data_IF_798758046348
#
_entry.id   IF_798758046348
#
_cell.length_a   1.000
_cell.length_b   1.000
_cell.length_c   1.000
_cell.angle_alpha   90.00
_cell.angle_beta   90.00
_cell.angle_gamma   90.00
#
_symmetry.space_group_name_H-M   'P 1'
#
loop_
_entity.id
_entity.type
_entity.pdbx_description
1 polymer ?
#
# COMPACT_ATOMS: atom_id res chain seq x y z
N UNK A 1 -8.34 -6.98 16.42
CA UNK A 1 -7.84 -7.21 15.00
C UNK A 1 -8.42 -6.15 13.61
N UNK A 2 -9.61 -6.08 13.63
CA UNK A 2 -10.04 -5.38 12.87
C UNK A 2 -11.22 -4.47 13.03
N UNK A 3 -11.47 -2.89 13.25
CA UNK A 3 -12.26 -2.34 13.27
C UNK A 3 -12.84 -1.81 11.50
N UNK A 4 -14.33 -2.46 11.74
CA UNK A 4 -15.19 -2.38 11.14
C UNK A 4 -15.68 -0.69 10.17
N UNK A 5 -15.52 -0.46 9.25
CA UNK A 5 -16.70 0.96 8.77
C UNK A 5 -18.11 0.42 8.79
N UNK A 6 -18.70 1.59 9.32
CA UNK A 6 -20.17 2.03 9.75
C UNK A 6 -20.25 2.45 8.50
N UNK A 7 -22.01 2.72 9.01
CA UNK A 7 -22.59 3.97 8.33
C UNK A 7 -22.89 5.44 8.79
N UNK A 8 -22.47 5.03 10.19
CA UNK A 8 -22.35 6.45 11.08
C UNK A 8 -21.01 7.27 11.19
N UNK A 9 -20.05 5.94 10.61
CA UNK A 9 -18.61 6.59 10.25
C UNK A 9 -18.59 7.33 8.82
N UNK A 10 -19.26 7.05 7.74
CA UNK A 10 -19.71 6.95 6.58
C UNK A 10 -19.73 8.94 6.64
N UNK A 11 -21.02 9.22 7.68
CA UNK A 11 -21.18 10.75 7.77
C UNK A 11 -20.28 11.57 7.70
N UNK A 12 -19.15 11.32 8.77
CA UNK A 12 -17.84 11.86 9.21
C UNK A 12 -17.40 11.86 7.97
N UNK A 13 -16.50 11.34 7.17
CA UNK A 13 -16.38 11.71 5.58
C UNK A 13 -16.46 11.84 4.78
N UNK A 14 -18.15 11.76 4.19
CA UNK A 14 -18.59 11.90 3.20
C UNK A 14 -19.75 13.12 3.01
N UNK A 15 -19.51 13.90 2.26
CA UNK A 15 -20.48 15.08 2.34
C UNK A 15 -21.76 15.24 1.23
N UNK A 16 -22.68 14.69 1.23
CA UNK A 16 -23.77 15.06 0.36
C UNK A 16 -23.52 16.24 -0.51
N UNK A 17 -24.13 16.23 -1.69
CA UNK A 17 -24.63 17.71 -2.26
C UNK A 17 -25.56 17.38 -3.59
N UNK A 18 -26.67 17.92 -3.68
CA UNK A 18 -27.79 18.20 -4.50
C UNK A 18 -27.38 18.06 -5.81
N UNK A 19 -28.03 17.31 -5.96
CA UNK A 19 -28.03 16.78 -7.99
C UNK A 19 -26.91 15.52 -7.92
N UNK A 20 -26.14 15.99 -6.79
CA UNK A 20 -24.82 14.50 -6.90
C UNK A 20 -24.92 13.37 -5.93
N UNK A 21 -24.13 12.32 -6.74
CA UNK A 21 -24.12 10.61 -6.04
C UNK A 21 -22.51 10.66 -5.72
N UNK A 22 -21.72 10.37 -4.55
CA UNK A 22 -20.53 10.61 -3.98
C UNK A 22 -20.06 9.35 -4.44
N UNK A 23 -18.96 8.65 -4.23
CA UNK A 23 -18.57 7.07 -4.13
C UNK A 23 -19.15 6.72 -2.99
N UNK A 24 -18.81 7.46 -1.58
CA UNK A 24 -19.16 7.04 -0.25
C UNK A 24 -20.72 6.68 -0.26
N UNK A 25 -21.71 7.14 -0.99
CA UNK A 25 -23.10 7.29 -1.11
C UNK A 25 -23.05 5.44 -2.24
N UNK A 26 -22.45 4.92 -2.87
CA UNK A 26 -22.68 3.97 -3.26
C UNK A 26 -21.34 2.55 -3.13
N UNK A 27 -20.51 2.96 -2.34
CA UNK A 27 -19.65 1.69 -2.00
C UNK A 27 -20.72 1.04 -0.91
N UNK A 28 -20.28 -0.33 -0.96
CA UNK A 28 -20.73 -1.72 0.07
C UNK A 28 -19.83 -1.53 0.88
N UNK A 29 -20.81 -1.30 2.36
CA UNK A 29 -20.64 -1.63 3.86
C UNK A 29 -20.30 -3.02 4.60
N UNK A 30 -19.49 -3.93 4.98
CA UNK A 30 -19.55 -5.04 5.96
C UNK A 30 -21.14 -4.88 6.50
N UNK A 31 -21.72 -5.75 6.75
CA UNK A 31 -22.46 -6.53 7.44
C UNK A 31 -22.22 -6.18 9.12
N UNK A 32 -23.35 -5.76 9.76
CA UNK A 32 -22.88 -5.28 11.30
C UNK A 32 -22.92 -6.74 12.44
N UNK A 33 -22.99 -7.99 11.52
CA UNK A 33 -23.29 -8.96 12.62
C UNK A 33 -22.90 -11.08 12.47
N UNK A 34 -21.89 -10.57 11.25
CA UNK A 34 -21.21 -11.39 10.48
C UNK A 34 -19.40 -11.60 11.04
N UNK A 35 -19.19 -12.67 11.43
CA UNK A 35 -17.87 -12.62 11.46
C UNK A 35 -17.01 -12.30 10.61
N UNK A 36 -15.50 -12.20 10.21
CA UNK A 36 -15.15 -11.52 8.71
C UNK A 36 -14.78 -12.29 7.38
N UNK A 37 -14.53 -13.92 7.97
CA UNK A 37 -14.85 -14.45 6.87
C UNK A 37 -16.64 -14.48 6.02
N UNK A 38 -17.41 -14.33 6.98
CA UNK A 38 -18.69 -14.29 6.47
C UNK A 38 -18.96 -13.44 6.00
N UNK A 39 -18.53 -12.10 6.13
CA UNK A 39 -18.94 -10.25 5.75
C UNK A 39 -18.62 -10.98 4.54
N UNK A 40 -16.89 -11.33 4.01
CA UNK A 40 -16.67 -11.34 2.74
C UNK A 40 -17.17 -12.15 1.81
N UNK A 41 -17.75 -13.27 2.28
CA UNK A 41 -18.44 -14.08 1.75
C UNK A 41 -19.76 -13.75 0.95
N UNK A 42 -20.25 -13.15 2.15
CA UNK A 42 -21.45 -12.15 1.38
C UNK A 42 -20.95 -11.34 0.38
N UNK A 43 -20.24 -10.55 0.87
CA UNK A 43 -19.89 -9.41 -0.16
C UNK A 43 -19.27 -9.64 -1.33
N UNK A 44 -18.60 -10.84 -1.55
CA UNK A 44 -18.04 -11.12 -2.66
C UNK A 44 -19.56 -11.83 -3.60
N UNK A 45 -20.47 -12.72 -2.70
CA UNK A 45 -21.72 -12.73 -3.58
C UNK A 45 -22.75 -11.90 -4.14
N UNK A 46 -22.86 -10.82 -3.33
CA UNK A 46 -23.17 -9.66 -3.69
C UNK A 46 -22.56 -8.79 -5.02
N UNK A 47 -21.17 -9.37 -5.68
CA UNK A 47 -20.84 -8.77 -6.81
C UNK A 47 -19.62 -7.81 -6.16
N UNK A 48 -18.92 -7.86 -4.37
CA UNK A 48 -18.00 -6.79 -4.72
C UNK A 48 -16.96 -7.80 -4.99
N UNK A 49 -16.03 -6.77 -5.55
CA UNK A 49 -14.29 -7.64 -6.32
C UNK A 49 -12.95 -6.42 -5.14
N UNK A 50 -13.41 -5.22 -4.63
CA UNK A 50 -12.63 -5.24 -4.48
C UNK A 50 -12.51 -4.28 -2.68
N UNK A 51 -11.41 -4.56 -2.29
CA UNK A 51 -11.70 -4.20 -0.48
C UNK A 51 -10.91 -2.86 0.11
N UNK A 52 -11.27 -2.46 0.10
CA UNK A 52 -11.03 -0.87 0.62
C UNK A 52 -9.89 -1.41 2.31
N UNK A 53 -8.88 -1.43 2.66
CA UNK A 53 -8.47 -1.69 3.92
C UNK A 53 -7.33 -0.71 4.08
N UNK A 54 -7.53 -0.16 5.50
CA UNK A 54 -6.76 0.58 5.91
C UNK A 54 -5.75 0.21 6.99
N UNK A 55 -4.57 0.33 7.13
CA UNK A 55 -3.35 0.33 8.32
C UNK A 55 -2.68 1.52 8.87
N UNK A 56 -3.89 2.52 9.74
CA UNK A 56 -3.51 3.36 10.54
C UNK A 56 -2.34 3.23 11.40
N UNK A 57 -1.04 3.37 11.28
CA UNK A 57 0.48 2.98 11.86
C UNK A 57 1.53 4.07 11.10
N UNK A 58 2.78 4.55 12.35
CA UNK A 58 3.55 4.75 11.84
C UNK A 58 4.32 4.61 12.71
N UNK A 59 4.65 2.88 13.22
CA UNK A 59 5.62 2.27 13.90
C UNK A 59 6.48 2.06 13.53
N UNK A 60 6.28 1.41 11.85
CA UNK A 60 7.10 0.92 11.39
C UNK A 60 8.35 1.92 10.46
N UNK A 61 7.48 2.83 9.70
CA UNK A 61 8.22 4.30 9.78
C UNK A 61 9.64 4.62 10.99
N UNK A 62 8.96 4.95 12.04
CA UNK A 62 9.95 5.31 13.34
C UNK A 62 10.61 4.06 13.70
N UNK A 63 10.50 2.86 13.72
CA UNK A 63 11.36 1.98 14.00
C UNK A 63 12.59 1.45 13.25
N UNK A 64 12.76 2.34 11.65
CA UNK A 64 13.53 2.70 10.92
C UNK A 64 13.98 3.80 11.17
N UNK A 65 13.48 4.73 12.30
CA UNK A 65 14.15 6.02 12.41
C UNK A 65 14.27 6.90 11.81
N UNK A 66 12.51 6.92 10.90
CA UNK A 66 11.98 8.17 10.31
C UNK A 66 10.62 8.71 11.14
N UNK A 67 10.13 9.68 10.23
CA UNK A 67 9.18 10.32 11.23
C UNK A 67 8.04 9.84 11.36
N UNK A 68 7.17 10.40 12.18
CA UNK A 68 5.83 9.93 12.95
C UNK A 68 5.06 10.58 11.07
N UNK A 69 3.80 9.90 11.36
CA UNK A 69 2.44 10.86 10.59
C UNK A 69 2.06 9.61 9.34
N UNK A 70 2.49 8.50 9.11
CA UNK A 70 1.82 7.46 8.54
C UNK A 70 0.68 6.89 8.80
N UNK A 71 0.11 7.37 9.54
CA UNK A 71 -1.03 6.73 10.93
C UNK A 71 -2.51 7.56 10.07
N UNK A 72 -2.01 8.85 9.59
CA UNK A 72 -3.08 9.69 9.16
C UNK A 72 -3.27 9.60 7.43
N UNK A 73 -2.49 8.36 6.79
CA UNK A 73 -2.43 7.89 5.51
C UNK A 73 -4.40 7.78 4.89
N UNK A 74 -4.69 6.55 5.86
CA UNK A 74 -6.15 6.46 6.02
C UNK A 74 -7.35 7.29 6.07
N UNK A 75 -7.10 7.59 6.94
CA UNK A 75 -7.75 9.59 6.77
C UNK A 75 -8.00 10.37 5.55
N UNK A 76 -6.51 10.60 5.36
CA UNK A 76 -6.60 11.28 4.04
C UNK A 76 -7.16 10.95 2.79
N UNK A 77 -7.05 9.11 2.70
CA UNK A 77 -7.74 9.29 1.49
C UNK A 77 -9.60 8.45 1.77
N UNK A 78 -9.94 8.54 2.85
CA UNK A 78 -11.44 8.19 3.24
C UNK A 78 -11.67 9.95 2.97
N UNK A 79 -11.12 10.91 3.65
CA UNK A 79 -11.88 12.17 2.94
C UNK A 79 -11.83 12.96 1.08
N UNK A 80 -11.12 12.20 0.94
CA UNK A 80 -11.02 12.24 -0.89
C UNK A 80 -12.07 11.41 -1.38
N UNK A 81 -11.70 9.52 -1.65
CA UNK A 81 -12.42 9.19 -2.32
C UNK A 81 -13.71 8.82 -2.10
N UNK A 82 -14.15 8.65 -1.03
CA UNK A 82 -15.86 9.03 -0.44
C UNK A 82 -16.50 10.16 -1.33
N UNK A 83 -15.56 11.30 -1.61
CA UNK A 83 -16.50 12.74 -1.98
C UNK A 83 -16.39 12.59 -3.51
N UNK A 84 -15.30 11.51 -4.21
CA UNK A 84 -15.78 11.25 -5.45
C UNK A 84 -16.79 11.51 -6.29
N UNK A 85 -16.99 11.44 -7.73
CA UNK A 85 -18.61 11.12 -8.44
C UNK A 85 -18.79 10.08 -8.84
N UNK A 86 -20.00 9.47 -8.32
CA UNK A 86 -20.00 8.16 -8.53
C UNK A 86 -20.77 7.97 -10.55
N UNK A 87 -20.13 7.86 -10.80
CA UNK A 87 -20.19 7.66 -12.42
C UNK A 87 -19.21 6.35 -12.94
N UNK A 88 -20.37 5.61 -14.34
CA UNK A 88 -19.95 4.67 -14.94
C UNK A 88 -18.26 3.97 -15.25
N UNK A 89 -17.34 4.63 -14.87
CA UNK A 89 -16.26 4.75 -15.19
C UNK A 89 -15.31 3.88 -13.48
N UNK A 90 -16.10 3.77 -12.54
CA UNK A 90 -15.99 3.32 -11.24
C UNK A 90 -17.19 2.58 -10.65
N UNK A 91 -16.45 1.31 -10.73
CA UNK A 91 -18.10 0.09 -10.28
C UNK A 91 -18.08 0.40 -8.82
N UNK A 92 -18.67 1.76 -8.24
CA UNK A 92 -18.88 1.55 -6.73
C UNK A 92 -19.26 0.69 -6.08
N UNK A 93 -20.29 0.30 -6.78
CA UNK A 93 -21.23 -1.17 -5.99
C UNK A 93 -20.54 -2.42 -5.74
N UNK A 94 -19.24 -2.71 -6.61
CA UNK A 94 -17.58 -3.55 -6.85
C UNK A 94 -17.10 -3.72 -5.45
N UNK A 95 -17.01 -2.30 -4.52
CA UNK A 95 -15.88 -1.48 -3.91
C UNK A 95 -16.71 -2.17 -2.48
N UNK A 96 -15.97 -2.75 -1.62
CA UNK A 96 -16.11 -3.19 0.05
C UNK A 96 -15.17 -2.55 0.67
N UNK A 97 -16.33 -1.25 1.64
CA UNK A 97 -15.51 -0.38 2.15
C UNK A 97 -15.19 -0.97 3.62
N UNK A 98 -14.42 -1.95 3.81
CA UNK A 98 -14.05 -2.81 5.02
C UNK A 98 -13.75 -2.18 6.36
N UNK A 99 -12.77 -1.29 6.53
CA UNK A 99 -12.32 -0.70 7.53
C UNK A 99 -11.37 -0.63 7.63
N UNK A 100 -10.42 -0.62 8.47
CA UNK A 100 -9.27 -0.76 9.13
C UNK A 100 -8.46 -1.56 9.94
N UNK A 101 -7.09 -2.12 10.31
CA UNK A 101 -6.77 -2.91 11.04
C UNK A 101 -6.74 -1.75 12.45
N UNK A 102 -7.19 -2.38 13.55
CA UNK A 102 -6.77 -2.02 15.02
C UNK A 102 -5.31 -2.08 15.43
N UNK A 103 -5.10 -0.69 15.46
CA UNK A 103 -3.70 -0.22 15.57
C UNK A 103 -3.31 0.22 16.56
N UNK A 104 -4.62 1.11 17.36
CA UNK A 104 -4.28 1.81 18.24
C UNK A 104 -3.93 1.51 19.91
N UNK A 105 -4.23 0.02 20.65
CA UNK A 105 -3.36 -0.10 21.51
C UNK A 105 -1.60 -0.66 20.93
N UNK A 106 -1.02 -0.71 19.83
CA UNK A 106 0.01 -0.33 19.42
C UNK A 106 0.93 0.88 19.16
N UNK A 107 0.18 1.68 18.89
CA UNK A 107 0.15 2.90 18.77
C UNK A 107 0.66 3.59 20.08
N UNK A 108 -0.89 3.42 20.34
CA UNK A 108 -0.28 4.04 22.22
C UNK A 108 0.77 3.58 23.14
N UNK A 109 1.47 2.31 22.95
CA UNK A 109 2.72 1.20 23.35
C UNK A 109 3.80 2.13 22.60
N UNK A 110 3.82 2.44 21.37
CA UNK A 110 4.67 3.13 20.44
C UNK A 110 5.02 4.67 20.78
N UNK A 111 3.93 5.58 21.55
CA UNK A 111 3.92 6.45 21.98
C UNK A 111 4.09 6.75 23.81
N UNK A 112 3.70 5.93 24.21
CA UNK A 112 4.09 5.84 26.01
C UNK A 112 5.67 5.58 26.14
N UNK A 113 5.95 6.74 26.38
CA UNK A 113 7.24 6.27 26.44
C UNK A 113 7.42 7.54 28.45
N UNK A 114 8.40 7.27 29.07
CA UNK A 114 8.27 7.38 30.14
C UNK A 114 8.72 9.13 30.00
N UNK A 115 8.70 10.30 30.37
CA UNK A 115 8.63 11.73 30.16
C UNK A 115 9.56 12.01 29.58
N UNK A 116 10.86 11.30 29.46
CA UNK A 116 11.82 12.02 28.96
C UNK A 116 12.50 11.34 27.33
N UNK A 117 11.99 9.92 26.75
CA UNK A 117 12.49 8.97 25.60
C UNK A 117 11.53 8.28 24.94
N UNK A 118 10.93 8.58 23.47
CA UNK A 118 10.55 7.72 22.51
C UNK A 118 11.29 6.14 22.79
N UNK A 119 10.37 4.95 22.54
CA UNK A 119 10.41 4.16 22.35
C UNK A 119 11.42 3.39 21.87
N UNK A 120 12.43 2.69 22.08
CA UNK A 120 13.69 2.15 21.35
C UNK A 120 13.39 1.53 20.13
N UNK A 121 14.09 1.40 19.17
CA UNK A 121 13.86 1.08 17.97
C UNK A 121 13.71 -0.06 18.40
N UNK A 122 14.10 -0.99 19.01
CA UNK A 122 13.69 -2.69 19.36
C UNK A 122 12.34 -3.18 19.99
N UNK A 123 12.05 -1.94 20.89
CA UNK A 123 10.48 -2.39 21.35
C UNK A 123 9.56 -1.06 19.84
N UNK A 124 9.70 -1.12 19.26
CA UNK A 124 9.18 -0.57 18.41
C UNK A 124 9.20 -1.83 16.79
N UNK A 125 10.26 -2.16 16.68
CA UNK A 125 9.88 -3.51 16.18
C UNK A 125 9.51 -4.88 16.40
N UNK A 126 9.57 -4.53 17.34
CA UNK A 126 8.53 -6.18 18.33
C UNK A 126 7.02 -5.42 18.18
N UNK A 127 7.08 -4.03 18.03
CA UNK A 127 5.35 -3.93 17.79
C UNK A 127 4.83 -4.26 16.42
N UNK A 128 6.08 -3.77 15.53
CA UNK A 128 6.22 -4.23 13.97
C UNK A 128 5.70 -5.57 13.62
N UNK A 129 6.31 -6.78 14.32
CA UNK A 129 6.36 -7.95 14.17
C UNK A 129 4.75 -8.44 15.14
N UNK A 130 4.13 -7.52 16.02
CA UNK A 130 2.79 -8.18 16.64
C UNK A 130 2.05 -7.55 15.54
N UNK A 131 1.97 -6.40 14.50
CA UNK A 131 1.20 -5.79 13.60
C UNK A 131 1.33 -6.49 12.60
N UNK A 132 2.19 -7.11 12.12
CA UNK A 132 2.54 -8.23 11.48
C UNK A 132 1.09 -9.40 11.08
N UNK A 133 1.47 -9.89 12.21
CA UNK A 133 0.59 -10.98 11.73
C UNK A 133 -1.17 -10.62 12.64
N UNK A 134 -1.64 -9.45 12.37
CA UNK A 134 -2.74 -9.02 12.45
C UNK A 134 -3.38 -8.42 11.02
N UNK A 135 -2.56 -7.89 10.38
CA UNK A 135 -2.03 -7.46 8.96
C UNK A 135 -2.46 -8.24 7.98
N UNK A 136 -1.61 -10.01 8.12
CA UNK A 136 -1.80 -11.07 7.08
C UNK A 136 -3.00 -11.81 7.74
N UNK A 137 -3.59 -12.11 9.16
CA UNK A 137 -4.77 -12.76 8.83
C UNK A 137 -5.56 -12.50 8.18
N UNK A 138 -6.03 -11.09 8.32
CA UNK A 138 -7.49 -10.01 7.45
C UNK A 138 -7.14 -10.18 6.53
N UNK A 139 -5.64 -10.34 5.93
CA UNK A 139 -5.50 -10.22 4.34
C UNK A 139 -5.84 -11.45 4.13
N UNK A 140 -5.35 -12.78 4.27
CA UNK A 140 -5.56 -13.95 4.15
C UNK A 140 -7.04 -14.35 4.14
N UNK A 141 -8.08 -13.63 4.93
CA UNK A 141 -9.68 -14.02 4.99
C UNK A 141 -9.62 -12.77 3.64
N UNK A 142 -9.24 -12.11 3.10
CA UNK A 142 -9.82 -11.06 1.64
C UNK A 142 -9.09 -12.41 0.96
N UNK A 143 -8.32 -12.68 0.76
CA UNK A 143 -7.46 -13.57 -0.75
C UNK A 143 -8.70 -15.14 -0.61
N UNK A 144 -8.77 -15.24 0.47
CA UNK A 144 -9.49 -16.14 0.94
C UNK A 144 -10.90 -16.50 0.38
N UNK A 145 -11.55 -15.42 0.26
CA UNK A 145 -13.24 -14.51 -0.41
C UNK A 145 -12.91 -14.49 -1.77
N UNK A 146 -11.74 -14.35 -2.46
CA UNK A 146 -11.60 -14.49 -4.09
C UNK A 146 -11.71 -12.81 -4.22
N UNK A 147 -11.08 -12.25 -3.44
CA UNK A 147 -11.35 -10.29 -3.47
C UNK A 147 -9.87 -9.91 -3.33
N UNK A 148 -9.88 -8.76 -3.91
CA UNK A 148 -8.69 -7.80 -4.11
C UNK A 148 -7.99 -6.76 -2.81
N UNK A 149 -7.56 -7.05 -2.12
CA UNK A 149 -7.20 -6.26 -1.09
C UNK A 149 -6.25 -4.98 -1.49
N UNK A 150 -6.73 -3.36 -1.56
CA UNK A 150 -6.57 -2.20 -1.64
C UNK A 150 -6.16 -2.01 0.01
N UNK A 151 -4.52 -2.19 0.10
CA UNK A 151 -4.59 -1.91 1.71
C UNK A 151 -3.81 0.36 1.43
N UNK A 152 -4.23 1.04 2.33
CA UNK A 152 -4.17 2.19 2.02
C UNK A 152 -3.27 2.52 4.01
N UNK A 153 -2.36 3.17 3.61
CA UNK A 153 -1.65 3.89 4.90
C UNK A 153 -0.77 2.73 5.73
N UNK A 154 -0.26 3.50 6.30
CA UNK A 154 1.18 2.61 7.25
C UNK A 154 2.47 2.75 6.45
N UNK A 155 3.27 2.51 7.60
CA UNK A 155 4.88 2.30 6.91
C UNK A 155 4.82 0.94 5.72
N UNK A 156 5.76 1.08 4.87
CA UNK A 156 6.40 0.07 4.09
C UNK A 156 6.73 -1.02 4.83
N UNK A 157 6.81 -1.22 5.73
CA UNK A 157 6.57 -2.41 6.45
C UNK A 157 5.87 -3.84 6.49
N UNK A 158 4.67 -3.06 6.12
CA UNK A 158 3.41 -3.82 5.88
C UNK A 158 3.45 -4.42 4.55
N UNK A 159 4.21 -4.09 3.56
CA UNK A 159 4.96 -5.81 2.53
C UNK A 159 5.02 -6.84 3.02
N UNK A 160 5.68 -7.01 3.92
CA UNK A 160 6.06 -8.32 4.17
C UNK A 160 4.74 -9.31 4.83
N UNK A 161 3.97 -8.69 5.76
CA UNK A 161 2.95 -9.37 6.06
C UNK A 161 1.61 -9.86 5.09
N UNK A 162 1.67 -8.97 3.58
CA UNK A 162 0.94 -8.44 2.36
C UNK A 162 1.37 -10.10 1.61
N UNK A 163 2.90 -10.07 1.23
CA UNK A 163 3.43 -10.99 0.36
C UNK A 163 3.49 -12.27 1.41
N UNK A 164 3.60 -12.39 2.74
CA UNK A 164 3.28 -13.37 3.34
C UNK A 164 1.84 -13.76 3.03
N UNK A 165 0.75 -13.24 3.37
CA UNK A 165 -0.83 -13.61 3.14
C UNK A 165 -0.66 -13.67 1.71
N UNK A 166 0.02 -13.14 0.53
CA UNK A 166 -0.35 -13.27 -0.58
C UNK A 166 0.19 -15.13 -0.97
N UNK A 167 1.65 -15.31 -0.53
CA UNK A 167 2.02 -16.67 -0.73
C UNK A 167 1.48 -17.87 -0.13
N UNK A 168 0.87 -17.84 0.80
CA UNK A 168 0.51 -18.50 1.67
C UNK A 168 -0.81 -19.26 1.29
N UNK A 169 -1.62 -17.87 0.55
CA UNK A 169 -3.36 -17.97 -0.38
C UNK A 169 -3.27 -18.86 -1.78
N UNK A 170 -2.06 -18.21 -2.28
CA UNK A 170 -1.82 -18.98 -4.09
C UNK A 170 -1.34 -20.44 -3.89
N UNK A 171 0.00 -20.25 -2.55
CA UNK A 171 0.79 -21.66 -2.61
C UNK A 171 1.88 -21.88 -3.42
N UNK A 172 2.28 -20.28 -3.66
CA UNK A 172 3.74 -20.07 -4.63
C UNK A 172 4.30 -19.00 -3.84
N UNK A 173 5.92 -18.68 -3.99
CA UNK A 173 6.57 -17.62 -3.46
C UNK A 173 5.31 -16.90 -4.68
N UNK A 174 5.06 -15.23 -3.78
CA UNK A 174 4.27 -14.46 -4.55
C UNK A 174 5.71 -13.19 -5.38
N UNK A 175 5.71 -12.74 -6.29
CA UNK A 175 5.91 -11.51 -6.84
C UNK A 175 5.68 -10.62 -6.28
N UNK A 176 6.43 -9.27 -6.72
CA UNK A 176 6.28 -8.39 -5.86
C UNK A 176 6.90 -7.07 -7.28
N UNK A 177 6.01 -6.02 -7.56
CA UNK A 177 6.86 -4.66 -8.40
C UNK A 177 6.93 -3.68 -7.42
N UNK A 178 7.44 -2.88 -6.76
CA UNK A 178 7.69 -2.18 -6.01
C UNK A 178 8.01 -0.26 -6.63
N UNK A 179 7.22 -0.05 -6.69
CA UNK A 179 7.41 1.65 -7.07
C UNK A 179 8.32 2.60 -5.81
N UNK A 180 9.57 3.26 -5.88
CA UNK A 180 10.00 3.25 -4.45
C UNK A 180 11.93 3.84 -4.41
N UNK A 181 12.39 5.06 -4.36
CA UNK A 181 13.25 5.26 -4.26
C UNK A 181 14.07 4.41 -3.35
N UNK A 182 13.64 4.41 -2.53
CA UNK A 182 14.78 2.65 -1.69
C UNK A 182 14.55 1.28 -2.11
N UNK A 183 15.18 0.71 -1.44
CA UNK A 183 14.68 -0.98 -2.17
C UNK A 183 13.95 -1.74 -1.30
N UNK A 184 13.76 -1.14 0.12
CA UNK A 184 13.49 -2.04 1.51
C UNK A 184 13.81 -3.15 1.15
N UNK A 185 15.18 -3.37 1.03
CA UNK A 185 15.94 -4.16 0.99
C UNK A 185 17.00 -4.65 2.27
N UNK A 186 16.75 -4.00 3.20
CA UNK A 186 17.61 -3.76 4.44
C UNK A 186 18.06 -4.92 5.33
N UNK A 187 18.71 -5.57 6.46
CA UNK A 187 19.55 -6.30 6.59
C UNK A 187 18.31 -6.75 7.75
N UNK A 188 18.20 -8.58 8.49
CA UNK A 188 17.25 -8.59 9.09
C UNK A 188 17.21 -8.26 11.15
N UNK A 189 17.28 -7.30 10.97
CA UNK A 189 17.95 -6.16 12.22
C UNK A 189 16.79 -6.00 13.13
N UNK A 190 15.29 -6.79 13.15
CA UNK A 190 14.38 -6.68 13.40
C UNK A 190 13.36 -6.05 12.58
N UNK A 191 12.21 -5.84 12.69
CA UNK A 191 10.84 -5.36 11.62
C UNK A 191 11.05 -4.12 11.81
N UNK A 192 10.83 -3.04 10.20
CA UNK A 192 10.64 -1.67 10.12
C UNK A 192 10.39 -1.48 8.72
N UNK A 193 9.89 -0.82 8.39
CA UNK A 193 9.49 -0.08 6.93
C UNK A 193 10.46 -0.01 6.04
N UNK A 194 11.59 -0.20 6.47
CA UNK A 194 12.82 -0.87 4.96
C UNK A 194 13.29 -1.49 4.78
N UNK A 195 12.93 -2.89 5.42
CA UNK A 195 12.84 -4.20 5.63
C UNK A 195 12.08 -5.77 5.37
N UNK A 196 10.90 -4.73 4.65
CA UNK A 196 9.60 -5.95 4.21
C UNK A 196 10.25 -6.81 3.51
N UNK A 197 10.87 -6.50 2.36
CA UNK A 197 10.71 -7.31 1.15
C UNK A 197 12.39 -8.66 1.65
N UNK A 198 13.36 -8.30 2.07
CA UNK A 198 14.45 -8.86 2.51
C UNK A 198 13.68 -10.02 3.55
N UNK A 199 12.69 -9.69 4.85
CA UNK A 199 12.03 -10.29 5.59
C UNK A 199 10.88 -11.39 4.97
N UNK A 200 10.67 -10.94 3.59
CA UNK A 200 9.58 -11.72 2.73
C UNK A 200 10.69 -12.62 2.05
N UNK A 201 11.62 -12.61 0.95
CA UNK A 201 12.30 -12.86 0.64
C UNK A 201 12.91 -14.52 1.69
N UNK A 202 13.82 -13.56 2.72
CA UNK A 202 14.35 -14.94 3.61
C UNK A 202 13.55 -16.12 4.34
N UNK A 203 12.05 -15.77 4.38
CA UNK A 203 11.21 -16.30 4.95
C UNK A 203 10.19 -17.22 3.49
N UNK A 204 11.21 -17.22 2.63
CA UNK A 204 10.36 -17.65 1.45
C UNK A 204 8.93 -17.30 0.68
N UNK A 205 8.67 -15.98 0.64
CA UNK A 205 7.45 -15.62 0.98
C UNK A 205 7.38 -14.69 -0.66
N UNK A 206 8.67 -14.19 -1.17
CA UNK A 206 8.94 -13.57 -1.79
C UNK A 206 9.68 -14.21 -3.01
N UNK A 207 9.75 -14.20 -4.41
CA UNK A 207 10.40 -14.93 -5.22
C UNK A 207 11.17 -13.61 -6.43
N UNK A 208 10.21 -13.20 -7.29
CA UNK A 208 10.86 -11.70 -7.91
C UNK A 208 10.29 -10.83 -7.71
N UNK A 209 11.38 -9.89 -7.25
CA UNK A 209 11.36 -8.42 -6.50
C UNK A 209 11.78 -7.60 -7.39
N UNK A 210 10.88 -6.42 -8.19
CA UNK A 210 11.47 -5.60 -8.55
C UNK A 210 11.16 -4.15 -8.09
N UNK A 211 12.32 -2.87 -8.38
CA UNK A 211 12.29 -1.75 -7.66
C UNK A 211 11.93 -0.87 -9.31
N UNK A 212 11.23 -0.34 -9.02
CA UNK A 212 11.31 0.67 -10.62
C UNK A 212 11.17 1.86 -9.72
N UNK A 213 12.58 3.05 -10.04
CA UNK A 213 12.73 4.24 -9.80
C UNK A 213 13.90 4.30 -7.94
N UNK A 214 14.20 3.61 -7.97
CA UNK A 214 15.25 3.54 -7.00
C UNK A 214 16.42 4.64 -7.46
N UNK A 215 16.73 5.34 -6.30
CA UNK A 215 17.20 6.33 -5.93
C UNK A 215 18.65 6.01 -5.96
N UNK A 216 19.80 6.01 -6.83
CA UNK A 216 21.33 5.57 -6.51
C UNK A 216 21.90 5.75 -5.48
N UNK A 217 21.75 6.81 -4.86
CA UNK A 217 22.56 7.41 -3.83
C UNK A 217 22.17 7.18 -2.03
N UNK A 218 19.92 6.72 -2.62
CA UNK A 218 19.51 6.21 -1.44
C UNK A 218 19.70 5.01 -0.75
N UNK A 219 20.36 4.35 -1.18
CA UNK A 219 20.70 2.68 -1.03
C UNK A 219 22.06 2.13 -0.72
N UNK A 220 22.27 1.90 0.61
CA UNK A 220 23.61 1.44 0.92
C UNK A 220 24.39 0.60 -0.08
N UNK A 221 25.59 0.69 -0.57
CA UNK A 221 26.26 -0.45 -1.15
C UNK A 221 26.39 -2.15 -0.76
N UNK A 222 25.97 -2.04 0.87
CA UNK A 222 25.97 -3.56 1.38
C UNK A 222 24.51 -3.62 0.70
N UNK A 223 23.39 -2.82 0.70
CA UNK A 223 22.01 -3.10 0.31
C UNK A 223 21.76 -3.75 -0.86
N UNK A 224 22.40 -2.62 -1.92
CA UNK A 224 22.18 -2.93 -3.21
C UNK A 224 23.02 -4.67 -3.44
N UNK A 225 24.30 -4.95 -2.88
CA UNK A 225 24.70 -6.27 -3.07
C UNK A 225 23.87 -7.35 -2.92
N UNK A 226 22.96 -6.96 -1.33
CA UNK A 226 22.57 -8.25 -1.02
C UNK A 226 20.86 -8.08 -1.74
N UNK A 227 20.54 -7.29 -2.39
CA UNK A 227 19.52 -7.20 -3.44
C UNK A 227 19.55 -7.97 -4.35
N UNK A 228 21.02 -7.71 -5.31
CA UNK A 228 21.57 -8.20 -6.01
C UNK A 228 21.39 -9.66 -5.87
N UNK A 229 22.29 -10.23 -4.92
CA UNK A 229 22.16 -11.36 -4.13
C UNK A 229 20.66 -12.62 -4.33
N UNK A 230 19.98 -11.85 -4.13
CA UNK A 230 18.66 -12.82 -3.73
C UNK A 230 17.98 -12.38 -5.24
N UNK A 231 18.35 -12.09 -6.21
CA UNK A 231 18.21 -12.28 -7.93
C UNK A 231 16.99 -10.80 -8.17
N UNK A 232 16.84 -9.78 -7.17
CA UNK A 232 16.10 -9.03 -7.38
C UNK A 232 16.50 -7.98 -8.52
N UNK A 233 15.68 -7.44 -9.34
CA UNK A 233 16.35 -6.24 -10.60
C UNK A 233 15.60 -4.93 -10.71
N UNK A 234 16.45 -3.81 -10.55
CA UNK A 234 15.78 -2.57 -10.42
C UNK A 234 16.12 -1.96 -11.53
N UNK A 235 15.45 -0.46 -11.68
CA UNK A 235 15.77 0.55 -12.88
C UNK A 235 15.73 1.67 -11.69
N UNK A 236 16.99 2.94 -12.25
CA UNK A 236 17.09 3.87 -11.07
C UNK A 236 16.39 4.82 -12.07
N UNK A 237 16.30 5.77 -10.84
CA UNK A 237 15.71 6.93 -11.01
C UNK A 237 16.79 7.69 -12.25
N UNK A 238 18.10 7.91 -11.84
CA UNK A 238 19.00 8.21 -12.16
C UNK A 238 19.07 7.91 -13.64
N UNK A 239 18.88 6.82 -14.49
CA UNK A 239 18.84 6.03 -15.18
C UNK A 239 17.65 6.57 -16.07
N UNK A 240 16.49 6.60 -15.59
CA UNK A 240 15.29 7.21 -16.43
C UNK A 240 15.54 8.68 -16.53
N UNK A 241 15.37 9.29 -15.86
CA UNK A 241 15.63 10.90 -15.89
C UNK A 241 16.34 11.64 -15.48
N UNK A 242 18.14 11.07 -15.16
CA UNK A 242 18.70 12.01 -15.33
C UNK A 242 19.65 12.13 -16.69
N UNK A 243 19.97 10.62 -17.11
CA UNK A 243 20.96 10.11 -17.86
C UNK A 243 20.15 9.86 -18.85
N UNK A 244 18.91 9.34 -18.85
CA UNK A 244 17.68 9.14 -19.73
C UNK A 244 18.50 8.14 -21.27
N UNK A 245 18.83 6.72 -20.23
CA UNK A 245 19.47 5.66 -21.16
C UNK A 245 18.01 4.55 -21.39
N UNK A 246 17.16 4.78 -21.09
CA UNK A 246 15.68 4.23 -21.30
C UNK A 246 14.33 5.49 -20.88
N UNK A 247 13.65 4.97 -21.44
CA UNK A 247 12.23 5.83 -21.27
C UNK A 247 11.40 4.93 -19.94
N UNK A 248 10.66 6.02 -19.54
CA UNK A 248 9.54 5.06 -18.40
C UNK A 248 8.82 4.14 -19.18
N UNK A 249 8.41 4.09 -20.29
CA UNK A 249 7.28 2.82 -20.48
C UNK A 249 8.57 1.71 -20.85
N UNK A 250 9.57 1.75 -21.00
CA UNK A 250 10.94 0.39 -20.71
C UNK A 250 11.27 0.12 -19.79
N UNK A 251 11.53 1.21 -19.04
CA UNK A 251 11.74 0.75 -17.80
C UNK A 251 10.35 0.19 -16.60
N UNK A 252 9.05 0.22 -17.14
CA UNK A 252 7.83 -0.34 -16.32
C UNK A 252 7.76 -1.58 -17.33
N UNK A 253 7.94 -2.01 -18.99
CA UNK A 253 8.21 -2.89 -19.25
C UNK A 253 9.27 -3.87 -18.83
N UNK A 254 10.97 -3.22 -18.45
CA UNK A 254 11.48 -4.61 -17.84
C UNK A 254 10.97 -5.08 -16.32
N UNK A 255 9.57 -4.10 -15.61
CA UNK A 255 9.95 -4.44 -14.36
C UNK A 255 8.36 -5.47 -14.69
N UNK A 256 7.73 -5.46 -15.35
CA UNK A 256 6.66 -6.51 -16.16
C UNK A 256 7.12 -7.52 -16.53
N UNK A 257 8.16 -7.82 -17.20
CA UNK A 257 8.87 -8.69 -17.71
C UNK A 257 9.72 -9.76 -16.60
N UNK A 258 10.17 -9.06 -15.35
CA UNK A 258 10.29 -9.58 -14.31
C UNK A 258 9.53 -10.30 -13.60
N UNK A 259 8.44 -9.06 -13.27
CA UNK A 259 7.50 -9.84 -12.37
C UNK A 259 6.54 -10.80 -12.71
N UNK A 260 6.09 -10.93 -14.24
CA UNK A 260 5.54 -12.09 -14.47
C UNK A 260 6.14 -13.86 -14.12
N UNK A 261 7.90 -13.56 -14.61
CA UNK A 261 8.27 -14.72 -14.31
C UNK A 261 7.72 -16.10 -13.07
N UNK A 262 8.14 -17.07 -13.00
CA UNK A 262 7.55 -17.76 -12.43
C UNK A 262 6.07 -18.02 -12.14
N UNK A 263 5.28 -18.76 -11.55
CA UNK A 263 4.14 -18.84 -11.32
C UNK A 263 3.11 -18.24 -10.11
N UNK A 264 3.95 -17.06 -8.92
CA UNK A 264 3.83 -16.72 -8.37
C UNK A 264 2.45 -15.63 -8.52
N UNK A 265 1.82 -15.21 -7.63
CA UNK A 265 0.96 -14.13 -7.83
C UNK A 265 1.77 -12.72 -7.46
N UNK A 266 0.83 -11.47 -8.06
CA UNK A 266 1.81 -10.41 -7.71
C UNK A 266 1.49 -9.23 -6.98
N UNK A 267 2.13 -8.64 -6.29
CA UNK A 267 1.44 -7.33 -5.55
C UNK A 267 2.19 -6.03 -5.93
N UNK A 268 1.13 -5.18 -6.19
CA UNK A 268 1.90 -4.08 -6.18
C UNK A 268 1.97 -3.12 -5.18
N UNK A 269 3.25 -2.67 -4.89
CA UNK A 269 3.62 -2.13 -3.94
C UNK A 269 3.89 -0.31 -4.35
N UNK A 270 3.81 0.52 -3.62
CA UNK A 270 4.18 1.77 -3.87
C UNK A 270 4.28 2.74 -2.44
N UNK A 271 5.52 3.43 -2.45
CA UNK A 271 5.87 3.71 -1.39
C UNK A 271 5.71 5.86 -2.55
N UNK A 272 4.80 6.34 -1.21
CA UNK A 272 4.26 7.52 -1.67
C UNK A 272 5.56 8.43 -1.42
N UNK A 273 7.07 8.08 -0.95
CA UNK A 273 8.31 9.12 -1.26
C UNK A 273 8.57 9.04 -2.31
N UNK A 274 8.47 7.83 -3.26
CA UNK A 274 8.58 7.71 -4.49
C UNK A 274 7.97 9.15 -5.61
N UNK A 275 7.06 9.80 -4.98
CA UNK A 275 6.30 10.97 -5.51
C UNK A 275 6.89 12.10 -5.23
N UNK A 276 6.86 13.06 -6.19
CA UNK A 276 7.66 14.45 -5.71
C UNK A 276 6.76 15.54 -4.53
N UNK A 277 7.30 15.80 -4.05
CA UNK A 277 6.55 16.57 -2.93
C UNK A 277 5.34 16.21 -1.90
N UNK A 278 4.77 14.93 -2.26
CA UNK A 278 4.10 14.06 -1.60
C UNK A 278 4.77 14.14 -0.02
N UNK A 279 3.83 14.44 1.02
CA UNK A 279 3.60 14.79 2.52
C UNK A 279 4.51 13.34 3.09
N UNK A 280 5.45 12.68 3.42
CA UNK A 280 6.17 11.92 3.56
C UNK A 280 6.97 11.84 4.75
N UNK A 281 7.29 10.55 5.36
CA UNK A 281 8.75 11.14 6.39
C UNK A 281 10.10 11.14 5.30
N UNK A 282 10.24 10.70 3.93
CA UNK A 282 11.48 10.77 3.41
C UNK A 282 11.25 11.66 2.06
N UNK A 283 10.63 12.90 2.46
CA UNK A 283 10.49 14.14 1.51
C UNK A 283 11.68 14.72 0.35
N UNK A 284 10.90 14.12 -0.83
CA UNK A 284 11.69 14.36 -1.92
C UNK A 284 11.38 15.46 -2.97
N UNK A 285 12.16 16.24 -3.57
CA UNK A 285 11.94 17.18 -4.87
C UNK A 285 11.99 16.12 -6.04
N UNK A 286 12.96 15.63 -6.26
CA UNK A 286 13.17 14.44 -7.21
C UNK A 286 13.11 13.19 -7.08
N UNK A 287 11.91 13.07 -7.50
CA UNK A 287 10.54 12.51 -7.61
C UNK A 287 9.92 11.83 -8.76
N UNK A 288 8.88 10.80 -8.93
CA UNK A 288 8.54 10.51 -10.06
C UNK A 288 7.22 11.98 -9.94
N UNK A 289 6.46 12.07 -11.04
CA UNK A 289 5.07 12.61 -10.95
C UNK A 289 4.03 11.36 -10.72
N UNK A 290 2.82 12.27 -10.41
CA UNK A 290 1.77 11.35 -9.86
C UNK A 290 1.06 10.69 -11.29
N UNK A 291 1.52 11.15 -11.89
CA UNK A 291 0.92 10.62 -13.33
C UNK A 291 2.21 9.58 -13.65
N UNK A 292 3.18 9.46 -13.19
CA UNK A 292 3.99 8.33 -13.66
C UNK A 292 3.23 6.91 -12.48
N UNK A 293 3.04 7.45 -11.33
CA UNK A 293 2.65 6.39 -10.38
C UNK A 293 0.98 5.79 -10.64
N UNK A 294 0.23 6.68 -11.50
CA UNK A 294 -0.96 6.03 -11.92
C UNK A 294 -0.92 5.51 -13.04
N UNK A 295 0.25 5.38 -14.14
CA UNK A 295 1.06 4.47 -14.74
C UNK A 295 0.83 3.46 -14.75
N UNK A 296 2.12 3.27 -13.53
CA UNK A 296 2.59 2.49 -12.94
C UNK A 296 1.65 1.13 -12.53
N UNK A 297 0.83 1.52 -11.39
CA UNK A 297 -0.41 0.90 -10.77
C UNK A 297 -1.10 0.32 -11.97
N UNK A 298 -1.69 1.25 -12.70
CA UNK A 298 -2.70 1.01 -13.98
C UNK A 298 -2.25 -0.42 -14.85
N UNK A 299 -1.08 -0.23 -15.50
CA UNK A 299 -0.39 -1.24 -16.30
C UNK A 299 -0.32 -2.56 -15.27
N UNK A 300 0.27 -2.35 -14.30
CA UNK A 300 0.56 -3.81 -13.49
C UNK A 300 -0.95 -3.83 -12.76
N UNK A 301 -1.81 -3.61 -12.78
CA UNK A 301 -3.05 -4.04 -12.54
C UNK A 301 -3.73 -4.59 -13.52
N UNK A 302 -3.76 -4.25 -14.89
CA UNK A 302 -3.92 -5.58 -15.70
C UNK A 302 -3.55 -6.41 -15.91
N UNK A 303 -2.70 -7.01 -15.20
CA UNK A 303 -1.76 -7.69 -15.27
C UNK A 303 -2.44 -9.36 -14.38
N UNK A 304 -2.90 -10.07 -15.10
CA UNK A 304 -3.94 -11.36 -14.48
C UNK A 304 -4.01 -12.02 -13.38
N UNK A 305 -2.51 -11.94 -12.64
CA UNK A 305 -2.13 -12.33 -11.93
C UNK A 305 -1.39 -11.25 -10.89
N UNK A 306 -1.86 -10.14 -10.93
CA UNK A 306 -1.69 -8.91 -9.84
C UNK A 306 -2.96 -9.25 -8.48
N UNK A 307 -2.71 -8.89 -7.77
CA UNK A 307 -3.48 -9.32 -6.34
C UNK A 307 -4.03 -8.02 -5.75
N UNK A 308 -3.13 -7.51 -5.65
CA UNK A 308 -3.55 -6.21 -4.61
C UNK A 308 -2.89 -4.90 -4.80
N UNK A 309 -2.92 -4.46 -4.23
CA UNK A 309 -2.39 -2.93 -3.89
C UNK A 309 -2.11 -2.15 -2.67
N UNK A 310 -0.63 -1.76 -2.28
CA UNK A 310 -0.52 -1.16 -1.36
C UNK A 310 -0.15 0.20 -1.90
N UNK A 311 -0.48 1.18 -0.92
CA UNK A 311 -0.32 2.70 -0.81
C UNK A 311 0.52 3.20 0.81
N UNK A 312 1.94 2.71 0.60
CA UNK A 312 2.48 2.92 1.86
C UNK A 312 3.22 4.46 2.13
N UNK A 313 3.45 5.13 3.38
CA UNK A 313 4.68 6.18 3.90
C UNK A 313 3.86 7.33 3.25
N UNK A 314 2.32 7.68 2.98
CA UNK A 314 1.75 8.84 3.06
C UNK A 314 1.82 9.13 4.21
N UNK A 315 2.68 10.25 4.69
CA UNK A 315 2.27 11.40 6.21
C UNK A 315 1.63 12.68 6.07
N UNK A 316 0.19 12.77 5.81
CA UNK A 316 0.24 14.16 5.90
C UNK A 316 0.16 15.17 6.85
N UNK A 317 0.70 14.17 8.14
CA UNK A 317 1.40 15.32 9.55
C UNK A 317 2.57 16.26 8.86
N UNK A 318 3.23 15.47 7.43
CA UNK A 318 4.76 16.57 7.70
C UNK A 318 4.37 16.91 6.76
N UNK A 319 2.93 17.44 5.86
CA UNK A 319 2.90 19.24 5.43
C UNK A 319 3.70 19.78 5.73
N UNK A 320 4.42 21.10 4.46
CA UNK A 320 4.88 22.39 5.51
C UNK A 320 3.80 23.28 5.54
N UNK A 321 2.21 22.77 5.52
CA UNK A 321 1.20 24.12 5.60
C UNK A 321 0.38 23.07 6.85
N UNK A 322 0.96 22.21 7.46
CA UNK A 322 -0.01 21.69 8.60
C UNK A 322 -0.68 20.38 7.87
N UNK A 323 -1.30 19.58 8.80
CA UNK A 323 -2.12 18.39 8.73
C UNK A 323 -3.08 18.34 7.33
N UNK A 324 -3.95 19.75 7.54
CA UNK A 324 -5.20 19.81 6.79
C UNK A 324 -4.84 19.99 5.51
N UNK A 325 -3.79 20.62 5.04
CA UNK A 325 -2.89 20.81 3.77
C UNK A 325 -2.76 19.30 3.04
N UNK A 326 -1.84 18.88 4.44
CA UNK A 326 -1.18 17.45 3.84
C UNK A 326 -2.38 16.15 3.50
N UNK A 327 -3.47 16.62 4.65
CA UNK A 327 -4.68 15.47 4.16
C UNK A 327 -5.41 15.34 3.23
N UNK A 328 -5.06 16.96 2.47
CA UNK A 328 -5.86 17.37 1.12
C UNK A 328 -5.29 16.48 -0.04
N UNK A 329 -3.70 17.07 0.07
CA UNK A 329 -3.18 16.86 -0.97
C UNK A 329 -2.54 14.99 -1.15
N UNK A 330 -2.27 14.83 0.43
CA UNK A 330 -1.97 12.88 0.01
C UNK A 330 -3.16 12.37 -0.34
N UNK A 331 -4.70 12.56 0.08
CA UNK A 331 -5.88 12.37 -0.11
C UNK A 331 -6.42 11.82 -1.44
N UNK A 332 -5.68 13.08 -2.09
CA UNK A 332 -6.00 13.42 -3.88
C UNK A 332 -5.30 12.12 -4.30
N UNK A 333 -3.66 12.13 -4.15
CA UNK A 333 -2.59 10.88 -4.73
C UNK A 333 -3.58 9.79 -4.48
N UNK A 334 -3.74 9.39 -3.27
CA UNK A 334 -3.81 8.14 -2.78
C UNK A 334 -5.41 7.31 -3.04
N UNK A 335 -6.32 8.13 -3.79
CA UNK A 335 -7.46 8.25 -4.35
C UNK A 335 -7.24 7.92 -6.16
N UNK A 336 -6.57 8.51 -6.19
CA UNK A 336 -6.07 8.56 -8.11
C UNK A 336 -5.20 7.37 -8.31
N UNK A 337 -4.66 7.10 -7.12
CA UNK A 337 -3.82 5.57 -7.32
C UNK A 337 -4.92 4.08 -7.19
N UNK A 338 -5.65 4.12 -6.15
CA UNK A 338 -6.61 3.20 -5.93
C UNK A 338 -7.95 3.48 -7.45
N UNK A 339 -8.24 4.18 -7.93
CA UNK A 339 -8.75 4.71 -9.10
C UNK A 339 -7.77 3.74 -9.91
N UNK A 340 -6.83 4.26 -10.42
CA UNK A 340 -5.93 3.61 -11.27
C UNK A 340 -5.91 1.70 -11.74
N UNK A 341 -5.75 1.54 -10.04
CA UNK A 341 -5.46 0.03 -9.98
C UNK A 341 -7.67 -0.21 -10.19
N UNK A 342 -7.79 -0.08 -10.42
CA UNK A 342 -9.73 -0.42 -10.16
C UNK A 342 -9.58 -0.42 -11.94
N UNK A 343 -9.27 0.53 -12.60
CA UNK A 343 -9.16 0.63 -13.90
C UNK A 343 -8.95 -0.20 -14.56
N UNK A 344 -7.33 -0.66 -14.33
CA UNK A 344 -6.81 -1.38 -14.94
C UNK A 344 -7.36 -2.97 -14.61
N UNK A 345 -7.78 -3.32 -13.41
CA UNK A 345 -8.74 -4.66 -13.38
C UNK A 345 -9.76 -4.52 -14.53
N UNK A 346 -10.21 -3.60 -14.62
CA UNK A 346 -11.80 -3.51 -15.50
C UNK A 346 -10.81 -3.82 -16.95
N UNK A 347 -9.97 -3.06 -17.15
CA UNK A 347 -9.63 -3.06 -18.48
C UNK A 347 -8.74 -4.54 -18.86
N UNK A 348 -8.66 -5.40 -18.15
CA UNK A 348 -8.13 -6.80 -18.14
C UNK A 348 -9.32 -7.54 -18.38
N UNK A 349 -10.39 -7.04 -17.57
CA UNK A 349 -11.96 -8.10 -18.00
C UNK A 349 -11.97 -7.91 -19.31
N UNK A 350 -12.12 -6.39 -20.27
CA UNK A 350 -12.46 -6.22 -21.58
C UNK A 350 -11.82 -6.69 -22.51
N UNK A 351 -10.77 -7.58 -22.08
CA UNK A 351 -9.87 -8.11 -23.14
C UNK A 351 -9.72 -9.81 -23.43
N UNK A 352 -10.57 -10.19 -22.41
CA UNK A 352 -11.01 -11.65 -22.74
C UNK A 352 -12.22 -11.98 -23.93
#
# INVERSE_FOLDING_TARGET
>A
MLNLFTSSKLGLFCTARSGETRLGQSVSLPAPTADLPQQLSLAAAEGCRYVLLGVPEDIGPRANLGLAGADKGWQAFLTKFLNLQANDFIPAKQILLLGHIECTDLQQQADVTDDSQSASPEQLRQLVSELDERVATVVQAIFAAGLYPLIIGGGHNNSYPLLKALSLSSGYKANSANLDPHSDFRPLEGRHSGNGFSYAHNAGYLEHYFVLGLHELKNSAATLTQLREAGAEHCSYQRIFVRQELHYQQALDLCIEHVVRGQGDIGIELDTDSISLMPVSAFTNCGLTVHHAEQFVFQLAKLPRSRYLHLAEAAPAQHPAGLSAGLNEAGQVLAALVIAFIQGKQHQATAI
#
